data_IF_618828306740
#
_entry.id   IF_618828306740
#
_cell.length_a   1.000
_cell.length_b   1.000
_cell.length_c   1.000
_cell.angle_alpha   90.00
_cell.angle_beta   90.00
_cell.angle_gamma   90.00
#
_symmetry.space_group_name_H-M   'P 1'
#
loop_
_entity.id
_entity.type
_entity.pdbx_description
1 polymer ?
#
# COMPACT_ATOMS: atom_id res chain seq x y z
N UNK A 1 4.70 -12.19 0.61
CA UNK A 1 3.80 -11.72 2.23
C UNK A 1 3.47 -12.92 3.04
N UNK A 2 3.83 -12.61 4.05
CA UNK A 2 3.53 -13.29 5.25
C UNK A 2 2.60 -12.84 6.16
N UNK A 3 1.66 -13.16 5.98
CA UNK A 3 0.40 -13.31 6.79
C UNK A 3 0.70 -13.52 8.34
N UNK A 4 0.83 -12.44 9.79
CA UNK A 4 1.31 -12.71 10.91
C UNK A 4 -0.29 -13.93 11.14
N UNK A 5 0.02 -15.20 11.53
CA UNK A 5 -0.39 -16.34 12.15
C UNK A 5 -0.57 -16.97 10.75
N UNK A 6 0.03 -17.31 9.41
CA UNK A 6 0.04 -17.53 8.43
C UNK A 6 0.78 -19.45 9.04
N UNK A 7 0.39 -20.38 9.16
CA UNK A 7 0.86 -21.36 8.91
C UNK A 7 2.22 -21.57 7.86
N UNK A 8 3.32 -22.95 8.26
CA UNK A 8 4.10 -22.39 7.41
C UNK A 8 4.03 -23.24 5.77
N UNK A 9 2.87 -23.79 5.50
CA UNK A 9 2.55 -24.30 4.66
C UNK A 9 1.52 -23.01 3.56
N UNK A 10 1.52 -21.68 4.06
CA UNK A 10 0.41 -20.88 3.41
C UNK A 10 1.78 -20.30 2.23
N UNK A 11 2.79 -20.28 3.20
CA UNK A 11 4.29 -19.01 2.40
C UNK A 11 4.59 -19.46 1.70
N UNK A 12 4.71 -21.45 1.33
CA UNK A 12 5.11 -21.91 0.06
C UNK A 12 4.11 -21.67 -0.99
N UNK A 13 3.32 -22.07 -0.99
CA UNK A 13 2.14 -21.43 -2.22
C UNK A 13 1.96 -19.80 -2.58
N UNK A 14 2.77 -19.39 -1.83
CA UNK A 14 2.77 -17.90 -2.64
C UNK A 14 4.14 -17.87 -3.16
N UNK A 15 4.94 -18.68 -2.78
CA UNK A 15 6.65 -18.68 -2.97
C UNK A 15 6.58 -19.39 -4.41
N UNK A 16 6.15 -20.09 -4.94
CA UNK A 16 5.49 -21.31 -6.38
C UNK A 16 5.50 -20.45 -7.36
N UNK A 17 3.91 -19.58 -6.74
CA UNK A 17 3.16 -18.73 -7.72
C UNK A 17 3.63 -17.60 -8.18
N UNK A 18 4.90 -16.96 -7.30
CA UNK A 18 5.40 -15.82 -7.27
C UNK A 18 5.50 -15.54 -8.31
N UNK A 19 6.16 -16.00 -9.48
CA UNK A 19 6.57 -15.79 -11.06
C UNK A 19 5.16 -15.30 -11.66
N UNK A 20 4.28 -16.19 -11.66
CA UNK A 20 2.69 -16.41 -12.46
C UNK A 20 2.06 -14.79 -12.08
N UNK A 21 2.33 -14.73 -9.95
CA UNK A 21 2.21 -13.75 -9.88
C UNK A 21 2.37 -12.46 -9.94
N UNK A 22 3.41 -12.23 -10.58
CA UNK A 22 4.28 -11.16 -10.64
C UNK A 22 3.64 -10.73 -12.27
N UNK A 23 3.85 -12.31 -13.44
CA UNK A 23 3.02 -11.24 -14.69
C UNK A 23 2.10 -11.05 -14.49
N UNK A 24 1.02 -11.55 -13.88
CA UNK A 24 -0.42 -11.01 -14.03
C UNK A 24 -0.13 -9.53 -12.86
N UNK A 25 0.19 -9.71 -11.76
CA UNK A 25 0.21 -8.31 -11.15
C UNK A 25 1.01 -7.09 -12.25
N UNK A 26 2.02 -7.60 -12.97
CA UNK A 26 2.69 -6.25 -13.72
C UNK A 26 1.59 -6.01 -14.49
N UNK A 27 0.92 -6.51 -15.12
CA UNK A 27 -0.29 -6.18 -16.43
C UNK A 27 -0.84 -5.52 -16.14
N UNK A 28 -1.94 -5.86 -14.86
CA UNK A 28 -2.76 -5.36 -14.26
C UNK A 28 -2.98 -4.01 -13.32
N UNK A 29 -1.40 -3.84 -12.21
CA UNK A 29 -1.54 -3.27 -10.72
C UNK A 29 -0.32 -2.31 -11.48
N UNK A 30 0.73 -2.75 -12.25
CA UNK A 30 1.90 -2.11 -12.39
C UNK A 30 1.46 -0.48 -13.09
N UNK A 31 0.21 -0.67 -13.93
CA UNK A 31 0.09 0.77 -14.91
C UNK A 31 -0.22 1.84 -13.54
N UNK A 32 -1.15 1.37 -12.95
CA UNK A 32 -2.04 1.91 -11.99
C UNK A 32 -0.62 2.98 -10.90
N UNK A 33 0.18 1.73 -10.69
CA UNK A 33 1.15 2.24 -9.26
C UNK A 33 1.98 3.73 -9.86
N UNK A 34 2.28 3.15 -11.51
CA UNK A 34 3.26 4.54 -11.90
C UNK A 34 2.35 5.57 -12.16
N UNK A 35 1.46 5.38 -12.82
CA UNK A 35 0.55 6.90 -12.94
C UNK A 35 -0.36 7.71 -11.72
N UNK A 36 -0.10 6.95 -10.66
CA UNK A 36 0.09 7.40 -9.51
C UNK A 36 1.21 8.13 -9.12
N UNK A 37 2.12 7.16 -8.83
CA UNK A 37 3.63 7.85 -8.38
C UNK A 37 3.79 9.31 -8.89
N UNK A 38 3.26 8.84 -10.40
CA UNK A 38 3.94 10.33 -11.26
C UNK A 38 3.15 11.84 -11.28
N UNK A 39 1.94 11.25 -10.52
CA UNK A 39 0.88 12.23 -10.19
C UNK A 39 1.21 13.16 -8.79
N UNK A 40 2.08 12.60 -8.36
CA UNK A 40 2.52 12.74 -7.02
C UNK A 40 3.71 13.31 -7.19
N UNK A 41 4.10 14.03 -8.34
CA UNK A 41 5.64 15.05 -8.54
C UNK A 41 6.47 14.84 -7.06
N UNK A 42 7.20 13.57 -6.94
CA UNK A 42 8.02 13.38 -5.65
C UNK A 42 9.29 13.83 -5.88
N UNK A 43 9.25 15.18 -5.29
CA UNK A 43 10.82 15.97 -5.31
C UNK A 43 12.24 15.74 -5.10
N UNK A 44 13.08 16.19 -5.47
CA UNK A 44 14.42 15.25 -5.12
C UNK A 44 14.31 15.87 -3.92
N UNK A 45 15.20 14.30 -3.44
CA UNK A 45 16.16 13.71 -1.70
C UNK A 45 14.52 13.77 -1.33
N UNK A 46 13.25 13.48 -1.46
CA UNK A 46 12.43 13.24 -0.64
C UNK A 46 12.12 11.83 -0.57
N UNK A 47 11.92 11.66 1.38
CA UNK A 47 11.89 10.52 1.62
C UNK A 47 10.89 9.94 1.76
N UNK A 48 10.60 8.30 0.79
CA UNK A 48 9.26 7.49 0.54
C UNK A 48 9.30 6.31 1.47
N UNK A 49 8.63 5.82 2.25
CA UNK A 49 8.29 4.97 2.88
C UNK A 49 7.21 3.79 2.19
N UNK A 50 7.64 2.53 1.62
CA UNK A 50 6.78 1.70 0.72
C UNK A 50 6.63 0.67 2.00
N UNK A 51 5.37 0.60 2.35
CA UNK A 51 4.59 -0.22 3.69
C UNK A 51 4.56 -1.81 2.29
N UNK A 52 4.84 -2.97 2.94
CA UNK A 52 4.87 -4.05 1.90
C UNK A 52 5.15 -4.15 0.34
N UNK A 53 6.05 -3.69 0.78
CA UNK A 53 7.12 -3.77 -0.76
C UNK A 53 7.13 -4.83 -1.63
N UNK A 54 6.62 -6.26 -1.09
CA UNK A 54 6.43 -7.43 -1.83
C UNK A 54 7.92 -7.76 -2.16
N UNK A 55 7.46 -7.95 -3.97
CA UNK A 55 8.86 -8.20 -4.19
C UNK A 55 9.19 -7.54 -4.72
N UNK A 56 8.96 -6.18 -5.12
CA UNK A 56 9.37 -5.23 -5.57
C UNK A 56 8.91 -4.37 -7.02
N UNK A 57 7.93 -4.92 -7.05
CA UNK A 57 7.16 -4.39 -7.94
C UNK A 57 6.58 -2.81 -8.24
N UNK A 58 6.68 -2.54 -7.73
CA UNK A 58 6.26 -0.87 -7.53
C UNK A 58 7.96 -0.09 -8.02
N UNK A 59 8.94 -0.71 -7.67
CA UNK A 59 10.10 -0.18 -7.13
C UNK A 59 10.63 1.10 -7.81
N UNK A 60 10.46 0.20 -9.84
CA UNK A 60 10.97 0.90 -11.00
C UNK A 60 9.79 2.02 -11.10
N UNK A 61 8.99 2.37 -10.22
CA UNK A 61 8.42 3.37 -10.64
C UNK A 61 8.39 4.86 -10.03
N UNK A 62 9.31 4.65 -8.88
CA UNK A 62 10.00 5.38 -8.55
C UNK A 62 11.30 6.47 -8.46
N UNK A 63 10.99 7.67 -8.94
CA UNK A 63 11.67 8.01 -9.72
C UNK A 63 13.62 8.24 -8.72
N UNK A 64 14.37 7.90 -9.73
CA UNK A 64 15.92 7.69 -8.95
C UNK A 64 16.30 9.11 -8.39
N UNK A 65 15.68 10.07 -8.12
CA UNK A 65 16.29 11.42 -7.40
C UNK A 65 15.40 11.25 -5.96
N UNK A 66 14.44 10.11 -5.25
CA UNK A 66 14.17 10.10 -3.97
C UNK A 66 14.66 9.11 -3.34
N UNK A 67 14.31 9.35 -2.11
CA UNK A 67 15.12 8.23 -0.81
C UNK A 67 13.97 7.34 -0.57
N UNK A 68 13.95 5.45 -1.26
CA UNK A 68 13.05 4.96 -1.39
C UNK A 68 13.45 3.82 -0.02
N UNK A 69 12.92 3.98 0.96
CA UNK A 69 13.03 2.65 1.85
C UNK A 69 11.67 1.84 1.25
N UNK A 70 12.02 0.58 1.40
CA UNK A 70 10.86 -0.58 1.40
C UNK A 70 10.77 -1.51 2.05
N UNK A 71 9.83 -2.01 2.89
CA UNK A 71 9.28 -2.89 4.05
C UNK A 71 8.97 -3.88 3.72
N UNK A 72 8.77 -4.78 3.99
CA UNK A 72 7.74 -6.35 4.15
C UNK A 72 8.06 -7.07 4.98
N UNK A 73 7.42 -8.23 6.15
CA UNK A 73 7.51 -8.63 6.90
C UNK A 73 8.28 -10.23 6.18
N UNK A 74 7.75 -10.39 5.12
CA UNK A 74 8.30 -11.75 4.21
C UNK A 74 9.30 -11.74 3.89
N UNK A 75 10.78 -12.34 4.15
CA UNK A 75 12.10 -12.64 4.06
C UNK A 75 12.30 -12.51 2.41
N UNK A 76 11.68 -13.52 1.90
CA UNK A 76 11.09 -14.21 0.27
C UNK A 76 10.37 -13.15 -0.51
N UNK A 77 10.06 -12.47 -0.46
CA UNK A 77 9.96 -11.14 -0.90
C UNK A 77 10.83 -10.53 -1.48
N UNK A 78 11.04 -10.28 0.16
CA UNK A 78 12.42 -8.76 0.21
C UNK A 78 13.80 -9.69 -0.75
N UNK A 79 13.63 -11.08 -0.73
CA UNK A 79 15.14 -11.15 -1.27
C UNK A 79 14.76 -10.93 -3.10
N UNK A 80 13.70 -11.22 -3.29
CA UNK A 80 13.22 -10.70 -4.68
C UNK A 80 13.34 -9.60 -5.18
N UNK A 81 13.05 -8.77 -4.27
CA UNK A 81 12.90 -7.28 -4.22
C UNK A 81 14.51 -6.82 -4.39
N UNK A 82 15.58 -7.34 -4.01
CA UNK A 82 17.12 -7.18 -3.56
C UNK A 82 17.30 -7.70 -4.27
N UNK A 83 16.81 -8.79 -5.48
CA UNK A 83 17.51 -9.07 -6.74
C UNK A 83 17.27 -8.25 -7.85
N UNK A 84 15.94 -8.05 -7.95
CA UNK A 84 15.83 -6.39 -8.87
C UNK A 84 16.82 -4.62 -8.33
N UNK A 85 16.65 -4.79 -7.27
CA UNK A 85 17.48 -3.54 -6.76
C UNK A 85 18.73 -3.70 -7.41
N UNK A 86 19.72 -5.05 -6.91
CA UNK A 86 20.75 -5.04 -7.63
C UNK A 86 21.18 -5.22 -8.86
N UNK A 87 20.12 -5.93 -9.73
CA UNK A 87 19.80 -6.21 -11.21
C UNK A 87 20.13 -4.62 -11.93
N UNK A 88 18.80 -4.05 -11.68
CA UNK A 88 18.83 -2.65 -11.96
C UNK A 88 19.88 -1.45 -11.23
N UNK A 89 20.55 -1.75 -10.49
CA UNK A 89 21.16 -0.83 -9.83
C UNK A 89 20.97 0.78 -9.27
N UNK A 90 19.57 0.13 -8.83
CA UNK A 90 18.75 1.26 -7.71
C UNK A 90 19.48 1.73 -6.46
N UNK A 91 20.85 2.58 -6.59
CA UNK A 91 21.35 3.22 -5.14
C UNK A 91 20.14 3.82 -4.31
N UNK A 92 19.30 4.39 -4.75
CA UNK A 92 18.26 5.24 -3.92
C UNK A 92 17.22 4.16 -3.50
N UNK A 93 17.13 2.92 -3.58
CA UNK A 93 16.19 2.06 -2.85
C UNK A 93 17.01 1.67 -1.95
N UNK A 94 16.38 1.39 -0.14
CA UNK A 94 16.84 0.59 0.53
C UNK A 94 15.68 -0.43 0.94
N UNK A 95 16.09 -1.31 1.34
CA UNK A 95 15.01 -2.62 1.85
C UNK A 95 15.54 -3.38 3.27
N UNK A 96 14.36 -3.25 3.95
CA UNK A 96 14.49 -3.50 5.36
C UNK A 96 13.08 -4.84 5.81
N UNK A 97 13.49 -5.38 6.70
CA UNK A 97 12.36 -6.62 7.10
C UNK A 97 12.00 -5.99 8.66
N UNK A 98 10.55 -5.62 8.18
CA UNK A 98 9.77 -5.04 9.14
C UNK A 98 8.20 -5.18 9.33
N UNK A 99 7.92 -5.45 10.44
CA UNK A 99 6.46 -5.61 10.42
C UNK A 99 5.52 -4.03 10.51
N UNK A 100 4.73 -4.08 9.71
CA UNK A 100 3.99 -2.59 9.35
C UNK A 100 3.55 -2.27 10.62
N UNK A 101 3.34 -3.01 11.31
CA UNK A 101 2.34 -2.40 12.46
C UNK A 101 3.13 -1.90 13.29
N UNK A 102 4.44 -2.18 14.11
CA UNK A 102 5.60 -1.71 14.08
C UNK A 102 6.48 -1.77 13.92
N UNK A 103 6.51 0.21 13.35
CA UNK A 103 7.74 0.31 12.23
C UNK A 103 8.65 1.15 13.08
N UNK A 104 9.67 0.92 13.01
CA UNK A 104 11.64 1.01 13.84
C UNK A 104 11.63 2.74 13.33
N UNK A 105 10.72 3.64 12.74
CA UNK A 105 11.49 4.92 12.33
C UNK A 105 10.52 5.93 12.98
N UNK A 106 11.43 7.05 13.29
CA UNK A 106 10.87 8.26 14.03
C UNK A 106 9.27 8.86 13.39
N UNK A 107 9.12 9.24 14.48
CA UNK A 107 8.09 10.46 14.27
C UNK A 107 8.13 11.09 12.97
N UNK A 108 7.12 11.15 12.29
CA UNK A 108 7.23 11.91 10.94
C UNK A 108 8.73 12.07 9.84
N UNK A 109 9.17 11.12 10.34
CA UNK A 109 10.42 10.30 9.18
C UNK A 109 10.34 10.44 7.63
N UNK A 110 8.89 10.65 7.33
CA UNK A 110 8.73 10.20 5.41
C UNK A 110 7.69 11.32 4.90
N UNK A 111 8.11 12.19 3.52
CA UNK A 111 7.55 12.61 3.21
C UNK A 111 6.05 11.94 2.48
N UNK A 112 6.59 10.78 2.05
CA UNK A 112 5.48 10.07 1.64
C UNK A 112 5.66 9.02 2.04
N UNK A 113 4.71 8.27 2.28
CA UNK A 113 4.42 7.14 3.18
C UNK A 113 3.22 6.22 2.00
N UNK A 114 3.58 4.88 1.42
CA UNK A 114 2.71 4.59 0.26
C UNK A 114 2.98 3.12 0.66
N UNK A 115 1.16 2.38 0.95
CA UNK A 115 0.44 0.78 0.70
C UNK A 115 -0.02 0.13 -0.40
N UNK A 116 0.57 -0.33 -1.51
CA UNK A 116 -0.08 -0.97 -2.50
C UNK A 116 -0.21 -2.46 -2.00
N UNK A 117 -1.71 -2.89 -2.23
CA UNK A 117 -2.40 -3.71 -2.23
C UNK A 117 -2.04 -4.63 -1.13
N UNK A 118 -1.55 -3.53 0.24
CA UNK A 118 -0.90 -4.53 1.75
C UNK A 118 -2.32 -4.45 2.69
N UNK A 119 -3.36 -3.69 2.77
CA UNK A 119 -3.50 -3.14 3.62
C UNK A 119 -4.99 -3.83 4.08
N UNK A 120 -5.46 -5.04 3.00
CA UNK A 120 -6.42 -5.45 3.31
C UNK A 120 -6.12 -7.11 3.48
N UNK A 121 -4.44 -7.23 3.79
CA UNK A 121 -4.05 -8.24 4.06
C UNK A 121 -3.31 -8.32 5.40
N UNK A 122 -3.48 -6.72 5.88
CA UNK A 122 -2.66 -6.57 7.20
C UNK A 122 -4.01 -7.36 8.54
N UNK A 123 -3.96 -7.91 9.34
CA UNK A 123 -4.38 -7.98 10.66
C UNK A 123 -5.45 -7.16 10.88
N UNK A 124 -4.49 -6.10 11.62
CA UNK A 124 -5.12 -4.42 12.13
C UNK A 124 -5.04 -3.45 11.42
N UNK A 125 -5.79 -3.17 10.44
CA UNK A 125 -5.45 -2.33 9.05
C UNK A 125 -5.75 -0.86 9.72
N UNK A 126 -5.92 -0.82 11.14
CA UNK A 126 -6.11 0.61 11.64
C UNK A 126 -4.77 1.10 12.81
N UNK A 127 -3.98 -0.25 13.14
CA UNK A 127 -2.53 -0.27 13.52
C UNK A 127 -1.83 0.55 12.35
N UNK A 128 -1.94 -0.20 11.04
CA UNK A 128 -1.23 -0.16 10.24
C UNK A 128 -1.40 1.39 9.83
N UNK A 129 -2.60 1.74 9.79
CA UNK A 129 -2.64 3.51 9.13
C UNK A 129 -1.87 3.98 10.37
N UNK A 130 -2.22 4.39 11.78
CA UNK A 130 -1.61 4.44 12.86
C UNK A 130 -0.08 4.73 12.80
N UNK A 131 0.13 3.58 12.69
CA UNK A 131 1.54 3.50 12.16
C UNK A 131 2.26 4.49 10.89
N UNK A 132 1.72 4.41 9.90
CA UNK A 132 1.89 5.12 8.84
C UNK A 132 1.53 6.66 8.58
N UNK A 133 0.58 6.87 9.80
CA UNK A 133 0.79 8.19 9.42
C UNK A 133 1.45 8.79 10.87
N UNK A 134 1.58 8.03 11.96
CA UNK A 134 3.23 8.43 12.79
C UNK A 134 4.73 8.96 12.13
N UNK A 135 4.69 8.17 11.20
CA UNK A 135 6.59 8.38 10.48
C UNK A 135 5.99 9.12 9.02
N UNK A 136 4.75 9.30 8.60
CA UNK A 136 4.60 10.44 7.98
C UNK A 136 4.98 11.96 8.84
N UNK A 137 5.15 12.48 7.56
CA UNK A 137 5.79 14.28 8.14
C UNK A 137 4.35 15.01 8.31
N UNK A 138 4.46 16.08 9.35
CA UNK A 138 3.55 16.59 9.30
C UNK A 138 3.65 17.75 7.51
N UNK A 139 2.40 17.43 7.17
CA UNK A 139 1.93 18.02 5.23
C UNK A 139 2.59 16.93 4.50
N UNK A 140 3.20 15.96 4.80
CA UNK A 140 3.50 14.70 3.71
C UNK A 140 2.15 13.82 3.82
N UNK A 141 2.29 13.09 2.60
CA UNK A 141 1.56 12.26 2.05
C UNK A 141 1.69 10.70 1.99
N UNK A 142 0.02 10.51 2.60
CA UNK A 142 -0.40 9.12 2.30
C UNK A 142 -0.47 8.35 1.19
N UNK A 143 -0.27 7.29 0.61
CA UNK A 143 -0.85 7.31 -0.75
C UNK A 143 -1.32 5.66 -0.53
N UNK A 144 -2.59 5.06 -0.82
CA UNK A 144 -2.97 3.70 -0.70
C UNK A 144 -3.49 3.32 -1.97
N UNK A 145 -3.47 2.32 -2.46
CA UNK A 145 -3.96 1.52 -3.83
C UNK A 145 -4.34 0.09 -2.88
N UNK A 146 -5.82 -0.13 -2.97
CA UNK A 146 -6.12 -1.14 -2.51
C UNK A 146 -7.62 -1.57 -3.13
N UNK A 147 -7.66 -2.84 -3.20
CA UNK A 147 -9.06 -3.01 -3.24
C UNK A 147 -9.98 -3.18 -2.37
N UNK A 148 -11.64 -2.36 -2.46
CA UNK A 148 -12.43 -1.85 -1.29
C UNK A 148 -13.42 -2.28 -1.83
N UNK A 149 -14.25 -3.08 -0.51
CA UNK A 149 -15.67 -3.52 -0.98
C UNK A 149 -16.42 -2.37 -1.65
N UNK A 150 -17.09 -2.92 -3.02
CA UNK A 150 -17.42 -1.97 -3.89
C UNK A 150 -19.61 -1.89 -3.35
N UNK A 151 -19.27 -0.54 -3.36
CA UNK A 151 -20.62 0.38 -3.03
C UNK A 151 -21.85 0.15 -3.73
N UNK A 152 -21.73 -1.08 -4.80
CA UNK A 152 -22.84 -1.64 -5.46
C UNK A 152 -23.67 -2.81 -4.73
N UNK A 153 -24.55 -2.79 -3.94
CA UNK A 153 -25.23 -3.88 -3.55
C UNK A 153 -25.38 -5.06 -4.17
N UNK A 154 -25.65 -5.30 -5.04
CA UNK A 154 -25.52 -6.57 -5.67
C UNK A 154 -24.01 -7.28 -5.97
N UNK A 155 -23.42 -6.94 -6.58
CA UNK A 155 -21.50 -6.98 -6.86
C UNK A 155 -20.79 -7.09 -5.30
N UNK A 156 -21.40 -6.30 -4.43
CA UNK A 156 -21.01 -6.54 -3.05
C UNK A 156 -21.49 -8.24 -2.74
N UNK A 157 -22.55 -8.33 -3.00
CA UNK A 157 -23.50 -9.43 -2.55
C UNK A 157 -22.58 -11.11 -3.30
N UNK A 158 -21.94 -10.76 -4.33
CA UNK A 158 -21.35 -11.69 -5.36
C UNK A 158 -20.12 -11.74 -4.67
N UNK A 159 -19.38 -10.93 -4.16
CA UNK A 159 -17.95 -11.32 -4.02
C UNK A 159 -18.49 -11.56 -2.42
N UNK A 160 -19.04 -11.15 -1.63
CA UNK A 160 -18.92 -11.66 -0.16
C UNK A 160 -19.38 -13.36 -0.06
N UNK A 161 -20.21 -13.74 -1.04
CA UNK A 161 -20.16 -15.02 -1.37
C UNK A 161 -19.05 -15.87 -1.30
N UNK A 162 -17.69 -15.24 -2.28
CA UNK A 162 -16.21 -15.78 -2.26
C UNK A 162 -15.73 -15.44 -1.41
N UNK A 163 -15.84 -14.83 -0.44
CA UNK A 163 -15.46 -14.24 0.77
C UNK A 163 -14.77 -15.51 1.39
N UNK A 164 -15.31 -16.33 1.98
CA UNK A 164 -14.72 -17.91 2.92
C UNK A 164 -13.41 -18.61 1.59
N UNK A 165 -13.54 -17.89 0.58
CA UNK A 165 -12.13 -18.57 -0.44
C UNK A 165 -11.15 -17.81 -0.34
N UNK A 166 -11.88 -16.57 -0.15
CA UNK A 166 -10.29 -15.37 -0.54
C UNK A 166 -10.18 -15.23 0.65
N UNK A 167 -10.39 -15.10 1.88
CA UNK A 167 -10.26 -15.78 3.44
C UNK A 167 -9.00 -16.57 3.10
N UNK A 168 -8.91 -17.83 2.27
CA UNK A 168 -8.35 -18.60 2.67
C UNK A 168 -6.92 -18.21 1.95
N UNK A 169 -6.86 -17.34 1.16
CA UNK A 169 -5.60 -16.43 0.07
C UNK A 169 -5.29 -15.49 0.99
N UNK A 170 -5.73 -15.14 2.12
CA UNK A 170 -5.51 -14.03 2.95
C UNK A 170 -6.10 -12.22 2.42
N UNK A 171 -7.26 -12.56 1.54
CA UNK A 171 -7.90 -11.74 1.17
C UNK A 171 -9.00 -11.20 1.92
N UNK A 172 -8.83 -9.88 2.30
CA UNK A 172 -10.21 -9.32 3.15
C UNK A 172 -10.78 -8.79 2.00
N UNK A 173 -11.87 -8.94 1.54
CA UNK A 173 -12.45 -8.80 0.55
C UNK A 173 -13.96 -7.50 1.14
N UNK A 174 -14.30 -7.69 2.44
CA UNK A 174 -14.87 -6.49 3.24
C UNK A 174 -14.88 -5.17 3.58
N UNK A 175 -13.12 -4.84 3.67
CA UNK A 175 -12.92 -3.56 3.93
C UNK A 175 -13.73 -2.73 3.25
N UNK A 176 -14.01 -1.71 3.90
CA UNK A 176 -14.24 -0.24 3.74
C UNK A 176 -13.52 0.50 3.83
N UNK A 177 -13.21 1.78 2.53
CA UNK A 177 -12.32 2.61 2.39
C UNK A 177 -12.63 3.57 3.43
N UNK A 178 -13.95 4.11 4.06
CA UNK A 178 -14.02 5.13 4.87
C UNK A 178 -13.64 4.31 5.79
N UNK A 179 -13.06 3.18 6.70
CA UNK A 179 -12.91 2.81 7.81
C UNK A 179 -11.79 2.81 8.40
N UNK A 180 -10.68 3.14 6.85
CA UNK A 180 -9.31 3.31 7.26
C UNK A 180 -9.00 4.66 7.76
N UNK A 181 -9.64 5.64 7.70
CA UNK A 181 -9.35 7.13 7.97
C UNK A 181 -9.98 7.33 9.38
N UNK A 182 -10.59 6.36 9.80
CA UNK A 182 -11.58 6.91 11.04
C UNK A 182 -10.86 6.78 11.91
N UNK A 183 -10.64 7.72 12.86
CA UNK A 183 -9.49 7.93 14.25
C UNK A 183 -8.04 8.44 13.92
N UNK A 184 -7.91 8.99 12.64
CA UNK A 184 -6.32 8.78 11.96
C UNK A 184 -6.32 10.47 11.58
N UNK A 185 -5.97 11.36 11.98
CA UNK A 185 -5.42 12.79 11.08
C UNK A 185 -4.94 13.10 9.88
N UNK A 186 -5.75 12.40 8.78
CA UNK A 186 -5.62 12.23 7.63
C UNK A 186 -6.95 13.20 6.94
N UNK A 187 -5.92 14.13 5.89
CA UNK A 187 -6.95 14.82 5.15
C UNK A 187 -7.04 14.22 3.79
N UNK A 188 -8.27 13.03 3.67
CA UNK A 188 -8.32 12.58 1.52
C UNK A 188 -8.01 13.95 1.12
N UNK A 189 -7.57 13.90 0.08
CA UNK A 189 -7.72 14.73 -1.04
C UNK A 189 -7.92 14.32 -2.14
N UNK A 190 -7.46 13.15 -2.69
CA UNK A 190 -8.22 12.52 -3.62
C UNK A 190 -8.76 11.14 -3.81
N UNK A 191 -9.36 10.73 -4.36
CA UNK A 191 -9.95 9.00 -3.95
C UNK A 191 -10.79 9.13 -5.43
N UNK A 192 -10.12 7.55 -6.31
CA UNK A 192 -10.43 7.92 -7.80
C UNK A 192 -10.61 6.32 -7.88
N UNK A 193 -10.93 5.55 -9.13
CA UNK A 193 -10.77 4.36 -9.60
C UNK A 193 -9.68 5.15 -11.17
N UNK A 194 -8.89 4.40 -11.38
CA UNK A 194 -8.27 4.30 -12.83
C UNK A 194 -8.70 4.03 -13.77
N UNK A 195 -9.81 3.11 -14.18
CA UNK A 195 -10.69 3.10 -14.97
C UNK A 195 -12.03 2.48 -14.45
N UNK A 196 -12.87 2.88 -14.80
CA UNK A 196 -14.80 2.34 -14.63
C UNK A 196 -14.81 1.27 -14.18
N UNK A 197 -14.14 0.52 -14.92
CA UNK A 197 -13.93 -1.23 -14.33
C UNK A 197 -13.12 -1.88 -13.46
N UNK A 198 -12.54 -0.49 -12.99
CA UNK A 198 -11.11 -1.06 -11.90
C UNK A 198 -11.73 -1.90 -10.68
N UNK A 199 -11.31 -2.81 -9.53
CA UNK A 199 -11.82 -2.84 -8.62
C UNK A 199 -10.64 -2.83 -7.79
N UNK A 200 -9.71 -1.59 -8.01
CA UNK A 200 -8.99 -0.76 -7.39
C UNK A 200 -9.24 0.43 -6.94
N UNK A 201 -8.61 0.94 -6.01
CA UNK A 201 -8.95 2.70 -5.63
C UNK A 201 -7.86 3.12 -5.46
N UNK A 202 -7.43 4.14 -5.58
CA UNK A 202 -6.11 4.85 -5.24
C UNK A 202 -6.86 5.90 -4.22
N UNK A 203 -6.76 6.20 -2.95
CA UNK A 203 -6.43 7.22 -2.21
C UNK A 203 -5.33 7.85 -2.12
N UNK A 204 -4.95 9.32 -2.11
CA UNK A 204 -4.37 9.78 -1.70
C UNK A 204 -4.98 11.22 -0.96
N UNK A 205 -4.04 11.27 0.55
CA UNK A 205 -4.14 11.74 1.74
C UNK A 205 -3.14 12.51 1.89
N UNK A 206 -3.53 13.15 3.02
CA UNK A 206 -2.56 14.47 3.65
C UNK A 206 -2.19 14.04 5.08
N UNK A 207 -1.38 14.16 5.85
CA UNK A 207 -1.17 14.42 7.10
C UNK A 207 -1.38 16.34 7.62
N UNK A 208 -2.45 16.30 8.10
CA UNK A 208 -2.22 18.33 8.25
C UNK A 208 -0.79 18.28 9.12
N UNK A 209 -0.20 19.68 9.07
CA UNK A 209 0.80 20.36 9.51
C UNK A 209 0.37 20.64 10.79
N UNK A 210 -0.75 21.00 11.03
CA UNK A 210 -0.87 21.23 12.85
C UNK A 210 -2.11 20.39 12.81
N UNK A 211 -2.09 20.29 14.22
CA UNK A 211 -3.87 18.75 14.42
C UNK A 211 -4.45 19.76 14.82
N UNK A 212 -4.92 21.30 14.76
CA UNK A 212 -5.94 22.03 14.86
C UNK A 212 -6.43 21.26 13.96
N UNK A 213 -5.81 21.33 12.21
CA UNK A 213 -6.35 21.29 11.15
C UNK A 213 -7.14 19.92 10.59
N UNK A 214 -7.65 19.08 11.77
CA UNK A 214 -7.50 17.36 11.42
C UNK A 214 -9.21 17.06 11.35
N UNK A 215 -10.01 18.54 10.87
CA UNK A 215 -11.49 18.33 10.85
C UNK A 215 -11.95 18.43 10.15
N UNK A 216 -12.80 17.43 9.79
CA UNK A 216 -13.92 17.17 9.02
C UNK A 216 -13.69 17.59 7.52
N UNK A 217 -13.13 16.07 6.62
CA UNK A 217 -12.91 16.73 5.17
C UNK A 217 -13.82 16.09 4.22
N UNK A 218 -14.33 17.01 3.41
CA UNK A 218 -15.34 16.54 2.29
C UNK A 218 -14.35 15.81 1.21
N UNK A 219 -14.10 14.93 0.93
CA UNK A 219 -13.89 14.05 -0.17
C UNK A 219 -14.74 14.23 -1.20
N UNK A 220 -13.38 14.68 -2.23
CA UNK A 220 -13.61 15.24 -3.42
C UNK A 220 -13.92 14.21 -4.14
N UNK A 221 -14.39 13.33 -4.32
CA UNK A 221 -14.87 12.40 -5.56
C UNK A 221 -14.23 12.67 -6.78
N UNK A 222 -13.29 12.79 -7.50
CA UNK A 222 -13.02 12.87 -8.92
C UNK A 222 -13.87 12.16 -9.96
N UNK A 223 -14.57 12.96 -10.87
CA UNK A 223 -15.40 11.70 -11.58
C UNK A 223 -14.64 11.18 -12.94
#
# INVERSE_FOLDING_TARGET
>A
MAIAGAEPHESKIYYEFSHLYDRIFTRFFYPRIVSTLRSLNVPPGAKVLEVGVGTGLSLSAYPGHAEVTGIDLAPEMLEQAQRKVKGEGWRHVRLMQMDALNLEFADGEFDYVTAFHVVSVVPDHAGLMREMVRVCKPGGTVVIINHFRSRRTWLARLIDRLDPITRKLGWRTTLRCEELFEGVPLRVERRFKTAQTSLFTVVIAHKPQNAANAGNVAVREAR
#
